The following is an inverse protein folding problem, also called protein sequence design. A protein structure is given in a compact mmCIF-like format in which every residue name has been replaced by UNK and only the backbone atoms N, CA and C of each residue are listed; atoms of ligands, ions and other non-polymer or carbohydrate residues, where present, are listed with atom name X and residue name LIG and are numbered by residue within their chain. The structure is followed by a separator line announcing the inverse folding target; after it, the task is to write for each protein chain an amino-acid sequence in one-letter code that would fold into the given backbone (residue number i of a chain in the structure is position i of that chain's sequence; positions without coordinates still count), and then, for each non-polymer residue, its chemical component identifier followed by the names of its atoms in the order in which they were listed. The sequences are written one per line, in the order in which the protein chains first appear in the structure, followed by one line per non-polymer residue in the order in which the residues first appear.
data_IF_878756389287
#
_entry.id   IF_878756389287
#
_cell.length_a   1.000
_cell.length_b   1.000
_cell.length_c   1.000
_cell.angle_alpha   90.00
_cell.angle_beta   90.00
_cell.angle_gamma   90.00
#
_symmetry.space_group_name_H-M   'P 1'
#
loop_
_entity.id
_entity.type
_entity.pdbx_description
1 polymer ?
#
# COMPACT_ATOMS: atom_id res chain seq x y z
N UNK A 1 -14.18 10.79 -10.42
CA UNK A 1 -14.65 12.01 -10.87
C UNK A 1 -14.67 12.16 -12.63
N UNK A 2 -13.48 11.36 -13.38
CA UNK A 2 -14.14 11.18 -15.36
C UNK A 2 -15.15 10.83 -15.43
N UNK A 3 -15.10 9.58 -14.64
CA UNK A 3 -16.34 8.37 -14.62
C UNK A 3 -17.39 8.66 -14.60
N UNK A 4 -17.65 9.77 -13.42
CA UNK A 4 -18.87 10.04 -12.56
C UNK A 4 -19.32 10.94 -13.37
N UNK A 5 -18.68 11.98 -13.94
CA UNK A 5 -19.37 13.24 -14.52
C UNK A 5 -19.72 12.47 -16.19
N UNK A 6 -18.78 11.77 -16.91
CA UNK A 6 -19.24 11.14 -18.49
C UNK A 6 -20.00 10.60 -18.26
N UNK A 7 -20.00 9.53 -17.07
CA UNK A 7 -20.69 8.11 -17.24
C UNK A 7 -22.63 8.24 -16.82
N UNK A 8 -22.07 9.08 -15.74
CA UNK A 8 -23.16 8.99 -14.74
C UNK A 8 -23.84 10.25 -14.28
N UNK A 9 -23.63 11.26 -15.10
CA UNK A 9 -24.41 12.61 -15.60
C UNK A 9 -23.87 13.11 -14.31
N UNK A 10 -23.60 13.03 -13.17
CA UNK A 10 -23.19 13.90 -12.10
C UNK A 10 -22.29 14.98 -12.19
N UNK A 11 -23.33 16.11 -11.93
CA UNK A 11 -22.57 17.64 -11.93
C UNK A 11 -21.53 17.85 -11.01
N UNK A 12 -20.05 18.02 -11.43
CA UNK A 12 -19.04 18.14 -11.21
C UNK A 12 -19.40 18.84 -9.09
N UNK A 13 -19.88 19.96 -9.31
CA UNK A 13 -20.12 20.15 -7.95
C UNK A 13 -21.07 19.12 -6.87
N UNK A 14 -21.64 18.43 -7.50
CA UNK A 14 -22.47 17.49 -6.84
C UNK A 14 -21.33 16.68 -6.26
N UNK A 15 -20.38 16.14 -7.16
CA UNK A 15 -19.02 14.69 -7.15
C UNK A 15 -18.51 15.68 -5.67
N UNK A 16 -18.05 16.80 -5.67
CA UNK A 16 -17.23 17.00 -4.76
C UNK A 16 -17.75 17.66 -3.56
N UNK A 17 -18.77 18.04 -3.46
CA UNK A 17 -19.58 18.60 -2.35
C UNK A 17 -20.01 16.98 -1.16
N UNK A 18 -19.95 16.07 -1.79
CA UNK A 18 -20.65 14.60 -1.36
C UNK A 18 -19.32 13.73 -1.08
N UNK A 19 -18.07 14.04 -1.43
CA UNK A 19 -17.12 13.44 -1.41
C UNK A 19 -16.13 14.46 -0.03
N UNK A 20 -16.63 15.84 0.17
CA UNK A 20 -16.58 16.74 1.41
C UNK A 20 -17.29 16.32 2.38
N UNK A 21 -18.44 15.62 2.41
CA UNK A 21 -19.55 15.05 3.32
C UNK A 21 -19.04 13.67 4.33
N UNK A 22 -18.38 13.15 3.53
CA UNK A 22 -17.76 11.73 4.24
C UNK A 22 -16.22 11.70 4.69
N UNK A 23 -15.84 12.86 4.41
CA UNK A 23 -14.52 13.03 4.17
C UNK A 23 -13.88 13.36 5.83
N UNK A 24 -13.24 12.32 6.43
CA UNK A 24 -12.48 12.56 7.69
C UNK A 24 -10.69 12.84 7.59
N UNK A 25 -9.99 13.92 8.25
CA UNK A 25 -9.02 13.98 8.00
C UNK A 25 -8.35 13.39 9.03
N UNK A 26 -8.66 12.34 9.62
CA UNK A 26 -8.31 10.81 10.26
C UNK A 26 -7.86 10.02 8.90
N UNK A 27 -8.36 10.11 7.86
CA UNK A 27 -8.41 9.06 6.59
C UNK A 27 -7.21 9.02 6.19
N UNK A 28 -6.82 10.76 5.84
CA UNK A 28 -5.49 11.03 5.30
C UNK A 28 -4.41 10.65 6.22
N UNK A 29 -4.36 10.93 7.47
CA UNK A 29 -3.74 10.22 8.31
C UNK A 29 -3.30 9.30 8.32
N UNK A 30 -4.21 8.28 8.70
CA UNK A 30 -4.49 7.04 8.87
C UNK A 30 -3.32 6.05 7.12
N UNK A 31 -3.71 7.01 6.00
CA UNK A 31 -3.25 6.52 5.01
C UNK A 31 -1.89 7.14 5.07
N UNK A 32 -1.34 8.02 5.65
CA UNK A 32 0.18 7.89 5.56
C UNK A 32 1.00 7.04 6.58
N UNK A 33 0.30 6.54 7.77
CA UNK A 33 0.57 6.05 8.54
C UNK A 33 1.02 4.85 7.89
N UNK A 34 0.33 4.33 7.23
CA UNK A 34 0.07 2.80 6.29
C UNK A 34 0.74 2.97 5.08
N UNK A 35 1.24 4.36 4.83
CA UNK A 35 2.72 4.47 3.64
C UNK A 35 4.07 4.07 4.23
N UNK A 36 4.28 5.38 5.46
CA UNK A 36 5.23 4.71 5.96
C UNK A 36 5.88 3.44 6.51
N UNK A 37 4.55 2.83 7.21
CA UNK A 37 5.14 1.35 7.36
C UNK A 37 5.31 0.52 5.88
N UNK A 38 4.22 0.55 5.12
CA UNK A 38 4.78 -0.29 3.79
C UNK A 38 6.30 0.00 3.19
N UNK A 39 6.16 1.27 3.24
CA UNK A 39 7.87 1.91 2.63
C UNK A 39 9.22 1.29 3.44
N UNK A 40 8.61 1.08 4.61
CA UNK A 40 9.98 0.55 5.47
C UNK A 40 9.62 -0.68 5.46
N UNK A 41 9.03 -1.99 5.18
CA UNK A 41 8.25 -2.93 4.78
C UNK A 41 9.33 -3.48 3.09
N UNK A 42 8.92 -3.00 2.07
CA UNK A 42 9.22 -2.69 0.83
C UNK A 42 11.26 -2.31 0.93
N UNK A 43 11.88 -1.68 2.03
CA UNK A 43 12.69 -1.23 1.55
C UNK A 43 13.67 -2.44 2.45
N UNK A 44 13.11 -2.43 3.74
CA UNK A 44 13.59 -3.68 4.85
C UNK A 44 13.62 -5.05 4.09
N UNK A 45 12.73 -5.62 3.87
CA UNK A 45 12.30 -7.43 3.59
C UNK A 45 13.33 -7.41 2.42
N UNK A 46 13.45 -6.54 1.28
CA UNK A 46 14.00 -6.83 0.19
C UNK A 46 15.84 -6.54 0.41
N UNK A 47 15.83 -5.93 0.89
CA UNK A 47 17.40 -5.50 1.36
C UNK A 47 18.18 -6.78 2.34
N UNK A 48 17.00 -7.61 3.62
CA UNK A 48 17.74 -8.46 4.18
C UNK A 48 17.22 -9.79 3.25
N UNK A 49 16.74 -9.89 2.15
CA UNK A 49 16.73 -11.68 1.13
C UNK A 49 18.50 -10.73 0.26
N UNK A 50 18.65 -9.89 -0.13
CA UNK A 50 19.56 -9.53 -0.91
C UNK A 50 21.41 -9.50 -0.05
N UNK A 51 21.44 -9.23 1.39
CA UNK A 51 22.70 -9.34 2.05
C UNK A 51 22.97 -10.68 2.62
N UNK A 52 21.66 -11.59 2.31
CA UNK A 52 21.86 -13.42 2.91
C UNK A 52 21.97 -14.03 2.15
N UNK A 53 21.78 -13.36 0.23
CA UNK A 53 22.00 -14.31 -1.19
C UNK A 53 23.44 -14.93 -0.93
N UNK A 54 23.55 -16.20 -1.83
CA UNK A 54 24.67 -16.69 -1.95
C UNK A 54 24.43 -17.50 -2.68
N UNK A 55 25.47 -17.85 -3.69
CA UNK A 55 25.42 -19.16 -4.95
C UNK A 55 24.56 -18.24 -6.66
N UNK A 56 25.77 -17.01 -6.49
CA UNK A 56 25.88 -16.61 -8.29
C UNK A 56 24.78 -16.17 -8.33
N UNK A 57 24.50 -15.84 -9.68
CA UNK A 57 23.22 -15.35 -10.17
C UNK A 57 22.25 -16.17 -9.95
N UNK A 58 21.96 -17.65 -10.15
CA UNK A 58 20.96 -18.41 -9.62
C UNK A 58 20.66 -18.09 -8.58
N UNK A 59 21.20 -17.68 -7.64
CA UNK A 59 20.77 -17.83 -6.24
C UNK A 59 20.26 -16.03 -6.33
N UNK A 60 20.71 -15.29 -6.64
CA UNK A 60 20.09 -14.11 -6.47
C UNK A 60 18.39 -13.95 -7.32
N UNK A 61 18.22 -14.93 -8.25
CA UNK A 61 17.17 -15.16 -8.66
C UNK A 61 16.10 -15.90 -8.02
N UNK A 62 16.30 -16.60 -6.92
CA UNK A 62 15.43 -17.55 -6.22
C UNK A 62 15.29 -16.66 -4.90
N UNK A 63 16.34 -15.94 -4.14
CA UNK A 63 16.56 -14.75 -3.29
C UNK A 63 15.29 -13.58 -3.51
N UNK A 64 15.15 -12.98 -4.67
CA UNK A 64 14.28 -12.22 -5.15
C UNK A 64 13.12 -12.70 -5.05
N UNK A 65 12.84 -13.95 -5.56
CA UNK A 65 11.55 -14.35 -5.96
C UNK A 65 10.70 -14.35 -4.44
N UNK A 66 11.81 -15.39 -3.51
CA UNK A 66 11.53 -15.28 -1.82
C UNK A 66 10.58 -13.84 -1.06
N UNK A 67 11.87 -12.83 -1.72
CA UNK A 67 11.86 -11.81 -1.15
C UNK A 67 10.11 -11.01 -1.62
N UNK A 68 10.23 -11.14 -2.51
CA UNK A 68 8.71 -10.39 -3.26
C UNK A 68 7.81 -11.23 -2.74
N UNK A 69 7.54 -12.27 -2.53
CA UNK A 69 6.62 -13.54 -1.88
C UNK A 69 6.10 -12.49 -0.45
N UNK A 70 7.43 -12.96 0.31
CA UNK A 70 7.27 -12.52 1.90
C UNK A 70 6.82 -11.24 2.21
N UNK A 71 7.77 -10.31 1.09
CA UNK A 71 7.30 -8.84 1.28
C UNK A 71 5.47 -8.41 0.74
N UNK A 72 5.11 -9.18 -0.12
CA UNK A 72 3.85 -8.98 -0.59
C UNK A 72 3.10 -9.43 0.91
N UNK A 73 3.30 -10.50 1.14
CA UNK A 73 2.74 -11.04 2.57
C UNK A 73 2.47 -10.36 3.99
N UNK A 74 3.96 -9.49 3.87
CA UNK A 74 4.20 -8.88 5.29
C UNK A 74 3.66 -7.38 5.03
N UNK A 75 2.94 -7.31 3.86
CA UNK A 75 2.57 -6.04 3.26
C UNK A 75 0.91 -5.93 3.73
N UNK A 76 -0.15 -7.22 3.18
CA UNK A 76 -1.05 -7.35 4.11
C UNK A 76 -1.21 -7.47 5.27
N UNK A 77 -0.54 -8.61 6.10
CA UNK A 77 -0.67 -8.57 7.48
C UNK A 77 -0.53 -7.36 8.03
N UNK A 78 0.28 -6.45 7.81
CA UNK A 78 0.70 -5.22 8.23
C UNK A 78 -0.37 -4.39 7.82
N UNK A 79 -0.91 -4.31 6.60
CA UNK A 79 -2.69 -4.00 6.22
C UNK A 79 -3.82 -4.44 7.71
N UNK A 80 -3.90 -5.37 7.79
CA UNK A 80 -4.73 -6.13 8.35
C UNK A 80 -4.31 -5.28 9.82
N UNK A 81 -2.99 -5.14 10.10
CA UNK A 81 -3.30 -5.18 11.86
C UNK A 81 -3.10 -3.09 11.60
N UNK A 82 -2.53 -2.40 11.58
CA UNK A 82 -3.07 -0.78 11.12
C UNK A 82 -4.39 -0.48 11.25
N UNK A 83 -5.31 -1.07 10.20
CA UNK A 83 -6.35 -1.19 9.94
C UNK A 83 -7.13 -1.36 11.40
N UNK A 84 -6.79 -2.57 11.77
CA UNK A 84 -7.84 -2.94 13.51
C UNK A 84 -7.53 -2.08 14.38
N UNK A 85 -6.15 -1.36 14.03
CA UNK A 85 -6.00 -0.24 15.08
C UNK A 85 -6.05 0.64 15.39
N UNK A 86 -6.64 1.50 14.07
CA UNK A 86 -7.14 2.54 13.29
C UNK A 86 -8.63 3.02 13.30
N UNK A 87 -8.95 1.74 12.85
CA UNK A 87 -10.45 1.35 12.91
C UNK A 87 -11.38 0.86 13.84
#
# INVERSE_FOLDING_TARGET
WLTAVLSAGISSHDFFKGLQMFFLPMDVIGGLIKAFFFGLTVTLVPSFYGFNTTGGAEGVGRATTNAVVVCCLSILVLDYIIAAIIL
#
